data_IF_822557049082
#
_entry.id   IF_822557049082
#
_cell.length_a   1.000
_cell.length_b   1.000
_cell.length_c   1.000
_cell.angle_alpha   90.00
_cell.angle_beta   90.00
_cell.angle_gamma   90.00
#
_symmetry.space_group_name_H-M   'P 1'
#
loop_
_entity.id
_entity.type
_entity.pdbx_description
1 polymer ?
#
# COMPACT_ATOMS: atom_id res chain seq x y z
N UNK A 1 -12.62 -1.01 -7.76
CA UNK A 1 -11.49 -2.07 -7.63
C UNK A 1 -11.16 -2.58 -6.44
N UNK A 2 -11.26 -3.97 -6.28
CA UNK A 2 -10.27 -4.77 -5.20
C UNK A 2 -9.30 -5.19 -4.96
N UNK A 3 -8.15 -4.83 -4.51
CA UNK A 3 -6.46 -5.09 -4.99
C UNK A 3 -6.56 -5.95 -3.15
N UNK A 4 -5.82 -6.48 -3.02
CA UNK A 4 -5.28 -7.67 -1.85
C UNK A 4 -4.30 -7.22 -1.17
N UNK A 5 -3.90 -6.41 -0.09
CA UNK A 5 -2.64 -6.10 0.71
C UNK A 5 -2.29 -7.30 1.71
N UNK A 6 -1.26 -7.91 1.47
CA UNK A 6 -0.16 -7.98 2.84
C UNK A 6 0.64 -7.42 3.81
N UNK A 7 1.08 -7.21 4.66
CA UNK A 7 1.25 -6.36 5.41
C UNK A 7 2.63 -7.25 6.44
N UNK A 8 3.95 -7.18 6.69
CA UNK A 8 4.74 -8.15 6.71
C UNK A 8 5.85 -6.73 7.17
N UNK A 9 6.90 -7.39 7.95
CA UNK A 9 7.99 -7.08 8.94
C UNK A 9 7.68 -5.78 9.97
N UNK A 10 6.52 -6.25 10.50
CA UNK A 10 5.71 -5.10 11.85
C UNK A 10 5.30 -4.58 11.37
N UNK A 11 5.41 -4.04 10.30
CA UNK A 11 4.21 -2.79 9.50
C UNK A 11 2.64 -3.27 9.99
N UNK A 12 2.35 -4.62 10.87
CA UNK A 12 1.10 -5.36 10.89
C UNK A 12 0.46 -3.94 12.29
N UNK A 13 1.44 -4.14 12.96
CA UNK A 13 1.48 -2.76 14.40
C UNK A 13 0.27 -1.59 13.75
N UNK A 14 0.66 -1.12 12.49
CA UNK A 14 0.26 -0.05 11.80
C UNK A 14 -1.35 -0.10 11.53
N UNK A 15 -1.87 -1.53 11.54
CA UNK A 15 -2.90 -1.73 10.33
C UNK A 15 -3.77 -2.49 11.62
N UNK A 16 -3.84 -1.93 12.67
CA UNK A 16 -4.82 -3.09 14.15
C UNK A 16 -4.23 -4.63 14.11
N UNK A 17 -2.66 -5.08 13.96
CA UNK A 17 -2.42 -6.25 13.64
C UNK A 17 -2.88 -6.96 12.65
N UNK A 18 -3.77 -6.73 11.18
CA UNK A 18 -3.66 -7.39 10.33
C UNK A 18 -2.85 -7.35 9.55
N UNK A 19 -2.71 -8.65 8.86
CA UNK A 19 -1.47 -9.49 8.00
C UNK A 19 -1.99 -8.77 6.91
N UNK A 20 -3.41 -8.72 6.45
CA UNK A 20 -3.78 -9.19 5.49
C UNK A 20 -5.54 -7.98 5.33
N UNK A 21 -5.41 -7.01 4.04
CA UNK A 21 -6.96 -6.72 4.16
C UNK A 21 -6.77 -6.80 2.60
N UNK A 22 -8.66 -6.28 2.28
CA UNK A 22 -9.15 -6.23 0.94
C UNK A 22 -9.41 -4.81 1.26
N UNK A 23 -8.95 -3.95 0.55
CA UNK A 23 -9.39 -2.65 0.40
C UNK A 23 -9.93 -2.21 -0.74
N UNK A 24 -11.17 -2.05 -0.76
CA UNK A 24 -11.85 -1.47 -1.98
C UNK A 24 -11.45 0.09 -2.77
N UNK A 25 -10.68 0.22 -3.58
CA UNK A 25 -10.73 1.78 -3.79
C UNK A 25 -11.99 2.44 -4.59
N UNK A 26 -12.58 2.87 -3.97
CA UNK A 26 -13.59 4.06 -4.58
C UNK A 26 -13.06 5.06 -5.99
N UNK A 27 -14.16 4.21 -7.26
CA UNK A 27 -13.15 4.84 -8.71
C UNK A 27 -14.50 6.19 -8.58
N UNK A 28 -14.38 7.44 -9.30
CA UNK A 28 -15.08 7.96 -9.21
C UNK A 28 -15.65 7.95 -10.74
N UNK A 29 -17.27 8.68 -10.98
CA UNK A 29 -17.62 8.11 -12.16
C UNK A 29 -16.59 8.36 -13.61
N UNK A 30 -16.12 9.73 -13.35
CA UNK A 30 -15.03 9.86 -14.65
C UNK A 30 -13.60 8.53 -14.62
N UNK A 31 -13.20 8.45 -13.34
CA UNK A 31 -12.07 7.54 -12.70
C UNK A 31 -11.34 5.93 -13.21
N UNK A 32 -11.33 5.58 -14.30
CA UNK A 32 -11.66 4.53 -14.50
C UNK A 32 -10.35 3.01 -14.17
N UNK A 33 -9.53 3.99 -13.57
CA UNK A 33 -7.78 2.91 -13.04
C UNK A 33 -7.84 4.24 -11.48
N UNK A 34 -6.44 3.54 -10.60
CA UNK A 34 -6.21 4.36 -9.91
C UNK A 34 -4.84 3.91 -9.90
N UNK A 35 -3.82 4.46 -9.38
CA UNK A 35 -2.06 4.46 -9.42
C UNK A 35 -1.84 4.20 -7.84
N UNK A 36 -0.91 3.18 -8.02
CA UNK A 36 -0.08 3.26 -6.51
C UNK A 36 0.00 4.68 -5.48
N UNK A 37 -0.03 6.05 -6.15
CA UNK A 37 0.37 7.02 -4.83
C UNK A 37 -1.28 7.10 -4.83
N UNK A 38 -2.07 7.16 -5.43
CA UNK A 38 -3.49 7.30 -5.27
C UNK A 38 -4.22 6.27 -4.45
N UNK A 39 -3.67 4.87 -4.09
CA UNK A 39 -3.85 3.84 -2.54
C UNK A 39 -2.91 4.14 -1.74
N UNK A 40 -1.57 4.37 -2.31
CA UNK A 40 -0.82 4.98 -0.26
C UNK A 40 -1.48 5.85 -0.23
N UNK A 41 -2.05 6.98 -0.28
CA UNK A 41 -2.86 8.04 -0.22
C UNK A 41 -3.91 8.00 0.92
N UNK A 42 -4.51 7.14 -0.29
CA UNK A 42 -5.81 6.22 0.42
C UNK A 42 -5.83 5.33 1.75
N UNK A 43 -4.94 4.87 2.00
CA UNK A 43 -4.45 3.68 2.75
C UNK A 43 -4.58 4.68 4.45
N UNK A 44 -3.56 6.05 3.49
CA UNK A 44 -3.13 7.01 4.85
C UNK A 44 -5.10 7.89 4.96
N UNK A 45 -5.86 7.86 4.11
CA UNK A 45 -6.39 9.47 4.05
C UNK A 45 -8.14 8.65 4.63
N UNK A 46 -8.12 7.13 4.32
CA UNK A 46 -9.15 6.62 5.01
C UNK A 46 -8.94 5.66 6.41
N UNK A 47 -8.09 5.94 6.94
CA UNK A 47 -7.69 5.73 8.21
C UNK A 47 -7.37 4.39 8.68
N UNK A 48 -7.41 3.61 7.39
CA UNK A 48 -6.89 2.28 7.23
C UNK A 48 -5.77 1.88 8.43
N UNK A 49 -4.88 2.73 8.18
CA UNK A 49 -3.87 3.00 9.38
C UNK A 49 -3.97 3.33 10.88
N UNK A 50 -3.98 2.72 11.80
CA UNK A 50 -4.61 3.02 13.00
C UNK A 50 -3.78 4.17 14.39
N UNK A 51 -2.24 3.72 13.72
CA UNK A 51 -1.40 4.42 14.52
C UNK A 51 -0.32 5.14 13.46
N UNK A 52 0.08 6.06 13.41
CA UNK A 52 1.47 6.74 13.31
C UNK A 52 1.50 6.52 11.74
N UNK A 53 0.86 7.20 11.00
CA UNK A 53 1.24 7.08 9.39
C UNK A 53 2.29 8.09 8.89
N UNK A 54 2.91 8.31 9.63
CA UNK A 54 4.46 9.08 9.27
C UNK A 54 5.40 7.66 9.38
N UNK A 55 5.15 6.20 9.95
CA UNK A 55 5.82 5.15 10.41
C UNK A 55 5.65 4.67 8.56
N UNK A 56 4.03 4.60 7.56
CA UNK A 56 4.04 4.15 6.49
C UNK A 56 4.46 5.31 5.61
N UNK A 57 3.65 6.26 5.15
CA UNK A 57 3.98 7.18 3.85
C UNK A 57 5.25 8.22 4.56
N UNK A 58 5.80 8.74 3.28
CA UNK A 58 6.83 9.93 3.38
C UNK A 58 6.62 10.56 2.52
N UNK A 59 6.38 12.03 2.58
CA UNK A 59 6.23 12.80 1.08
C UNK A 59 4.78 12.08 0.91
N UNK A 60 5.06 11.90 -0.79
CA UNK A 60 3.62 11.27 -1.80
C UNK A 60 4.13 9.49 -2.36
N UNK A 61 5.06 9.34 -0.91
CA UNK A 61 5.65 7.86 -1.38
C UNK A 61 5.22 6.79 0.22
N UNK A 62 5.75 5.50 0.35
CA UNK A 62 6.09 5.22 1.20
C UNK A 62 7.31 5.15 1.64
N UNK A 63 7.76 5.29 3.41
CA UNK A 63 8.75 5.57 4.07
C UNK A 63 10.06 4.73 3.48
N UNK A 64 10.88 5.45 3.41
CA UNK A 64 12.10 4.33 3.18
C UNK A 64 12.55 3.10 4.34
N UNK A 65 13.20 2.49 3.60
CA UNK A 65 12.71 0.81 4.12
C UNK A 65 11.49 -0.13 4.52
N UNK A 66 10.92 0.38 3.28
CA UNK A 66 9.43 -0.90 3.24
C UNK A 66 9.44 -0.79 1.33
N UNK A 67 9.89 -2.11 1.55
CA UNK A 67 9.81 -2.61 0.44
C UNK A 67 8.27 -2.72 -0.09
N UNK A 68 8.05 -2.80 -1.56
CA UNK A 68 6.47 -2.69 -2.12
C UNK A 68 7.17 -3.87 -3.12
N UNK A 69 6.01 -4.87 -3.11
CA UNK A 69 6.01 -5.78 -4.12
C UNK A 69 4.58 -5.63 -4.89
N UNK A 70 4.38 -5.94 -6.45
CA UNK A 70 3.30 -5.51 -6.97
C UNK A 70 3.40 -6.99 -7.94
N UNK A 71 2.13 -8.16 -7.41
CA UNK A 71 2.09 -9.42 -8.07
C UNK A 71 3.44 -10.33 -7.59
N UNK A 72 4.38 -10.20 -6.49
CA UNK A 72 5.31 -10.91 -5.94
C UNK A 72 6.41 -10.00 -7.13
N UNK A 73 6.19 -9.25 -7.80
CA UNK A 73 7.45 -8.50 -8.53
C UNK A 73 7.41 -7.27 -7.52
N UNK A 74 8.76 -6.90 -8.02
CA UNK A 74 9.63 -5.29 -7.18
C UNK A 74 8.99 -4.24 -7.99
N UNK A 75 8.38 -3.41 -7.51
CA UNK A 75 7.68 -2.04 -7.91
C UNK A 75 8.44 -1.50 -8.71
N UNK A 76 9.70 -1.28 -8.56
CA UNK A 76 10.58 -0.59 -8.95
C UNK A 76 10.77 -1.06 -10.58
N UNK A 77 10.05 -2.36 -10.78
CA UNK A 77 10.06 -2.49 -12.15
C UNK A 77 9.27 -2.45 -12.74
N UNK A 78 7.81 -1.80 -12.24
CA UNK A 78 6.66 -2.07 -12.23
C UNK A 78 5.86 -0.72 -12.41
N UNK A 79 7.19 0.61 -12.18
CA UNK A 79 6.44 2.29 -12.70
C UNK A 79 6.48 2.76 -11.03
N UNK A 80 6.49 1.94 -9.99
CA UNK A 80 6.05 2.81 -8.83
C UNK A 80 5.17 3.24 -8.58
N UNK A 81 5.34 4.75 -8.12
CA UNK A 81 3.64 5.33 -7.93
C UNK A 81 2.72 5.79 -8.56
N UNK A 82 3.73 5.68 -10.40
CA UNK A 82 2.98 5.40 -11.36
C UNK A 82 2.26 4.16 -11.76
N UNK A 83 2.60 2.83 -11.21
CA UNK A 83 2.09 2.07 -11.81
C UNK A 83 -0.14 2.09 -11.73
N UNK A 84 -0.30 1.79 -12.59
CA UNK A 84 -1.98 1.66 -12.98
C UNK A 84 -2.45 0.08 -12.08
N UNK A 85 -3.15 0.45 -10.98
CA UNK A 85 -3.86 -0.71 -10.25
C UNK A 85 -4.88 -1.29 -11.33
N UNK A 86 -4.64 -2.94 -11.02
CA UNK A 86 -5.53 -3.73 -12.09
C UNK A 86 -6.57 -4.51 -10.94
N UNK A 87 -7.36 -4.91 -11.23
CA UNK A 87 -8.74 -6.19 -10.35
C UNK A 87 -7.76 -7.33 -10.40
N UNK A 88 -7.74 -7.59 -8.79
CA UNK A 88 -7.03 -8.96 -8.13
C UNK A 88 -5.36 -8.48 -8.26
N UNK A 89 -4.72 -7.01 -8.17
CA UNK A 89 -3.20 -7.15 -7.72
C UNK A 89 -3.26 -7.39 -6.63
N UNK A 90 -2.17 -8.19 -6.20
CA UNK A 90 -1.41 -8.44 -4.91
C UNK A 90 -0.29 -7.10 -4.58
N UNK A 91 -1.00 -6.34 -4.07
CA UNK A 91 0.06 -5.44 -3.33
C UNK A 91 1.28 -5.88 -1.78
N UNK A 92 2.21 -5.55 -1.54
CA UNK A 92 2.75 -6.33 -0.49
C UNK A 92 3.62 -5.52 -0.10
N UNK A 93 3.77 -5.17 1.61
CA UNK A 93 4.01 -3.70 1.93
C UNK A 93 4.90 -4.68 3.49
N UNK A 94 6.68 -4.28 2.75
CA UNK A 94 7.19 -5.00 4.02
C UNK A 94 8.31 -4.13 4.24
N UNK A 95 8.18 -4.07 6.12
CA UNK A 95 9.09 -3.17 6.89
C UNK A 95 10.51 -4.28 6.60
N UNK A 96 11.49 -3.14 6.11
CA UNK A 96 13.17 -3.95 6.30
C UNK A 96 13.66 -3.04 7.53
N UNK A 97 13.16 -2.17 8.23
CA UNK A 97 13.76 -1.71 9.19
C UNK A 97 13.48 -2.07 10.34
N UNK A 98 12.53 -2.90 10.97
CA UNK A 98 11.52 -3.43 12.12
C UNK A 98 12.73 -4.23 12.65
N UNK A 99 13.95 -5.01 12.09
CA UNK A 99 14.74 -6.28 12.73
C UNK A 99 15.46 -5.35 13.98
N UNK A 100 14.70 -5.54 15.34
CA UNK A 100 15.52 -5.48 16.26
C UNK A 100 14.65 -6.00 17.53
#
# INVERSE_FOLDING_TARGET
>A
MIVFYLISGGLELLFDNQKSLRIGLPLGTEQTSATMKELISFIVDAGILKERPELFKQNDTVRPGILVLINEADWELEGELDYVLKPNDEIVFISTLHGG
#
